data_IF_768071033055
#
_entry.id   IF_768071033055
#
_cell.length_a   1.000
_cell.length_b   1.000
_cell.length_c   1.000
_cell.angle_alpha   90.00
_cell.angle_beta   90.00
_cell.angle_gamma   90.00
#
_symmetry.space_group_name_H-M   'P 1'
#
loop_
_entity.id
_entity.type
_entity.pdbx_description
1 polymer ?
#
# COMPACT_ATOMS: atom_id res chain seq x y z
N UNK A 1 -41.38 -66.97 17.41
CA UNK A 1 -40.36 -66.79 18.37
C UNK A 1 -39.36 -65.67 18.05
N UNK A 2 -39.10 -64.38 19.41
CA UNK A 2 -38.34 -63.26 19.07
C UNK A 2 -36.99 -63.20 19.51
N UNK A 3 -36.19 -62.51 18.90
CA UNK A 3 -34.72 -62.50 18.93
C UNK A 3 -34.06 -61.19 18.62
N UNK A 4 -33.89 -60.29 19.10
CA UNK A 4 -33.36 -58.91 18.85
C UNK A 4 -31.71 -59.39 19.45
N UNK A 5 -31.17 -58.72 18.55
CA UNK A 5 -29.31 -58.68 19.02
C UNK A 5 -29.46 -57.53 17.76
N UNK A 6 -28.44 -56.28 18.52
CA UNK A 6 -27.97 -55.45 17.93
C UNK A 6 -26.40 -55.84 17.73
N UNK A 7 -25.69 -55.05 16.40
CA UNK A 7 -24.10 -54.87 16.40
C UNK A 7 -24.01 -53.43 15.98
N UNK A 8 -22.96 -52.56 16.23
CA UNK A 8 -22.38 -51.97 16.30
C UNK A 8 -21.34 -52.81 15.19
N UNK A 9 -20.00 -51.65 13.78
CA UNK A 9 -18.94 -51.43 14.34
C UNK A 9 -18.92 -50.71 12.03
N UNK A 10 -18.01 -49.82 12.47
CA UNK A 10 -17.16 -49.49 11.52
C UNK A 10 -17.01 -49.53 9.60
N UNK A 11 -16.95 -48.18 9.10
CA UNK A 11 -16.01 -47.85 8.47
C UNK A 11 -16.18 -47.63 6.65
N UNK A 12 -15.35 -46.52 6.40
CA UNK A 12 -15.27 -45.84 5.06
C UNK A 12 -15.62 -45.54 4.17
N UNK A 13 -15.87 -44.49 3.89
CA UNK A 13 -16.11 -44.06 2.53
C UNK A 13 -15.60 -42.30 2.44
N UNK A 14 -14.71 -42.68 1.40
CA UNK A 14 -14.02 -41.00 1.55
C UNK A 14 -15.32 -39.76 1.05
N UNK A 15 -14.57 -38.13 1.73
CA UNK A 15 -15.38 -37.21 0.84
C UNK A 15 -14.32 -36.21 1.74
N UNK A 16 -13.49 -35.93 0.96
CA UNK A 16 -12.75 -34.97 1.00
C UNK A 16 -13.32 -33.18 0.47
N UNK A 17 -13.65 -32.94 1.57
CA UNK A 17 -14.00 -31.26 1.49
C UNK A 17 -13.47 -30.26 2.13
N UNK A 18 -11.96 -29.78 1.87
CA UNK A 18 -11.96 -28.94 2.19
C UNK A 18 -12.06 -27.84 3.95
N UNK A 19 -10.74 -28.38 4.29
CA UNK A 19 -10.87 -27.30 5.51
C UNK A 19 -10.18 -26.26 5.59
N UNK A 20 -10.46 -25.13 5.47
CA UNK A 20 -9.95 -23.62 6.16
C UNK A 20 -11.17 -23.02 7.20
N UNK A 21 -10.30 -23.66 8.53
CA UNK A 21 -10.58 -23.54 9.36
C UNK A 21 -9.96 -24.09 10.51
N UNK A 22 -8.22 -23.56 10.54
CA UNK A 22 -7.58 -23.61 11.59
C UNK A 22 -7.20 -22.33 12.21
N UNK A 23 -7.89 -22.06 13.21
CA UNK A 23 -7.69 -20.60 14.21
C UNK A 23 -6.03 -20.64 14.77
N UNK A 24 -5.23 -19.87 14.32
CA UNK A 24 -3.67 -19.51 14.90
C UNK A 24 -4.60 -19.50 16.61
N UNK A 25 -4.75 -20.75 17.19
CA UNK A 25 -4.64 -20.16 18.79
C UNK A 25 -3.44 -20.37 19.69
N UNK A 26 -3.16 -19.14 20.44
CA UNK A 26 -2.10 -18.96 21.27
C UNK A 26 -0.59 -18.63 20.16
N UNK A 27 -0.17 -17.09 20.03
CA UNK A 27 0.08 -16.08 20.46
C UNK A 27 0.30 -14.59 21.77
N UNK A 28 1.07 -15.35 22.67
CA UNK A 28 1.56 -14.30 24.01
C UNK A 28 1.19 -13.20 23.17
N UNK A 29 0.14 -12.10 23.75
CA UNK A 29 0.26 -10.97 23.71
C UNK A 29 -1.25 -10.22 23.72
N UNK A 30 -1.58 -8.52 23.98
CA UNK A 30 -2.76 -8.41 24.39
C UNK A 30 -3.50 -8.03 22.86
N UNK A 31 -5.11 -7.90 22.82
CA UNK A 31 -5.76 -8.10 22.10
C UNK A 31 -5.30 -6.82 21.07
N UNK A 32 -4.72 -5.64 21.04
CA UNK A 32 -3.87 -4.74 19.83
C UNK A 32 -3.35 -5.74 19.31
N UNK A 33 -2.69 -6.37 19.90
CA UNK A 33 -1.28 -7.09 19.07
C UNK A 33 -1.23 -8.33 17.98
N UNK A 34 -2.61 -8.80 18.34
CA UNK A 34 -3.23 -9.55 17.09
C UNK A 34 -3.49 -9.47 15.76
N UNK A 35 -3.83 -8.32 15.62
CA UNK A 35 -4.64 -7.09 14.65
C UNK A 35 -3.30 -6.93 13.73
N UNK A 36 -2.18 -6.71 14.99
CA UNK A 36 -1.08 -6.22 13.94
C UNK A 36 -0.21 -7.61 13.25
N UNK A 37 -0.07 -8.25 13.88
CA UNK A 37 0.39 -9.19 13.29
C UNK A 37 -0.40 -10.14 11.74
N UNK A 38 -1.72 -10.17 11.90
CA UNK A 38 -2.43 -11.00 10.55
C UNK A 38 -2.28 -9.68 9.63
N UNK A 39 -2.07 -7.85 10.03
CA UNK A 39 -1.68 -7.27 8.77
C UNK A 39 0.12 -6.55 8.77
N UNK A 40 0.24 -6.74 9.42
CA UNK A 40 2.01 -6.66 9.91
C UNK A 40 3.00 -7.35 9.11
N UNK A 41 2.98 -8.57 9.78
CA UNK A 41 3.97 -9.62 9.89
C UNK A 41 3.54 -10.47 8.31
N UNK A 42 2.51 -10.68 8.02
CA UNK A 42 1.93 -11.15 7.06
C UNK A 42 2.26 -10.17 5.55
N UNK A 43 1.79 -8.69 5.71
CA UNK A 43 2.36 -7.59 4.83
C UNK A 43 3.63 -7.35 4.36
N UNK A 44 4.51 -7.40 5.58
CA UNK A 44 5.92 -7.16 5.51
C UNK A 44 6.98 -8.87 4.73
N UNK A 45 6.01 -9.87 5.05
CA UNK A 45 6.88 -11.28 4.33
C UNK A 45 6.12 -11.00 2.84
N UNK A 46 4.45 -10.55 2.63
CA UNK A 46 4.16 -10.59 1.29
C UNK A 46 5.23 -9.36 0.38
N UNK A 47 5.13 -8.32 0.99
CA UNK A 47 6.15 -7.23 0.47
C UNK A 47 7.27 -7.11 0.25
N UNK A 48 7.96 -8.40 0.91
CA UNK A 48 9.63 -8.80 0.74
C UNK A 48 9.64 -10.02 -0.16
N UNK A 49 8.36 -11.29 -0.16
CA UNK A 49 8.40 -12.20 -0.62
C UNK A 49 8.13 -11.88 -2.36
N UNK A 50 7.17 -10.73 -2.84
CA UNK A 50 6.63 -10.21 -3.70
C UNK A 50 8.12 -9.44 -4.35
N UNK A 51 9.08 -9.44 -3.91
CA UNK A 51 10.17 -8.78 -3.77
C UNK A 51 11.02 -9.46 -5.01
N UNK A 52 10.55 -9.85 -6.29
CA UNK A 52 11.48 -9.74 -7.68
C UNK A 52 10.80 -9.41 -8.92
N UNK A 53 11.68 -8.37 -9.48
CA UNK A 53 13.31 -7.98 -9.17
C UNK A 53 13.47 -6.17 -9.62
N UNK A 54 14.14 -6.39 -8.80
CA UNK A 54 15.11 -4.69 -9.01
C UNK A 54 13.55 -3.78 -8.74
N UNK A 55 13.89 -2.67 -8.07
CA UNK A 55 13.06 -1.00 -8.91
C UNK A 55 12.21 -0.68 -8.03
N UNK A 56 11.44 -1.13 -6.49
CA UNK A 56 10.49 -0.34 -6.33
C UNK A 56 10.80 0.58 -4.54
N UNK A 57 11.45 1.55 -4.94
CA UNK A 57 11.92 2.38 -4.33
C UNK A 57 11.54 2.72 -2.98
N UNK A 58 10.03 2.79 -2.90
CA UNK A 58 8.25 3.16 -2.12
C UNK A 58 8.38 1.95 -1.84
N UNK A 59 8.49 1.03 -2.47
CA UNK A 59 7.72 -0.30 -2.23
C UNK A 59 8.67 -1.28 -0.34
N UNK A 60 9.64 -0.85 -0.66
CA UNK A 60 10.41 -1.52 0.57
C UNK A 60 10.24 -0.32 1.94
N UNK A 61 10.03 0.77 1.50
CA UNK A 61 9.69 1.56 2.55
C UNK A 61 8.82 1.40 3.28
N UNK A 62 7.62 1.43 2.54
CA UNK A 62 6.20 1.42 3.05
C UNK A 62 5.13 0.49 2.74
N UNK A 63 6.21 -0.44 2.15
CA UNK A 63 5.07 -2.01 2.47
C UNK A 63 5.10 -2.72 3.51
N UNK A 64 6.07 -2.20 4.40
CA UNK A 64 6.15 -2.55 5.95
C UNK A 64 4.86 -2.04 7.07
N UNK A 65 4.18 -0.86 5.72
CA UNK A 65 3.48 0.30 6.80
C UNK A 65 1.94 -0.01 6.37
N UNK A 66 1.70 -0.36 5.17
CA UNK A 66 0.39 -0.22 4.33
C UNK A 66 -0.34 -1.69 4.31
N UNK A 67 0.22 -3.07 4.43
CA UNK A 67 -0.12 -4.43 4.24
C UNK A 67 -0.63 -4.36 3.12
N UNK A 68 -1.24 -5.91 2.52
CA UNK A 68 -1.78 -6.70 1.39
C UNK A 68 -3.16 -5.72 1.00
N UNK A 69 -2.98 -4.62 -0.05
CA UNK A 69 -4.27 -3.88 -0.28
C UNK A 69 -3.62 -2.75 -0.83
N UNK A 70 -2.49 -2.13 -1.06
CA UNK A 70 -2.51 -0.78 -1.37
C UNK A 70 -2.91 0.26 -0.63
N UNK A 71 -1.96 0.71 0.25
CA UNK A 71 -2.51 1.85 1.02
C UNK A 71 -2.62 2.98 0.75
N UNK A 72 -2.84 4.49 1.47
CA UNK A 72 -3.47 5.51 0.96
C UNK A 72 -1.92 6.12 0.16
N UNK A 73 -0.99 6.07 0.25
CA UNK A 73 0.83 6.76 0.17
C UNK A 73 0.95 6.04 -1.61
N UNK A 74 1.14 7.30 -2.53
CA UNK A 74 1.60 6.91 -4.17
C UNK A 74 2.59 8.05 -4.19
N UNK A 75 3.28 8.79 -3.26
CA UNK A 75 4.48 9.67 -3.07
C UNK A 75 4.75 10.10 -2.18
N UNK A 76 6.12 10.02 -2.25
CA UNK A 76 7.08 10.23 -1.09
C UNK A 76 8.40 11.08 -1.65
N UNK A 77 9.11 11.74 -0.38
CA UNK A 77 10.32 13.21 -0.88
C UNK A 77 11.61 12.19 -1.10
N UNK A 78 12.49 12.31 -1.85
CA UNK A 78 13.58 11.29 -1.74
C UNK A 78 14.02 10.87 -0.18
N UNK A 79 14.36 12.15 0.47
CA UNK A 79 14.45 12.27 2.24
C UNK A 79 13.57 11.51 3.33
N UNK A 80 12.82 11.28 2.35
CA UNK A 80 11.55 10.46 3.24
C UNK A 80 11.54 9.07 2.91
N UNK A 81 11.98 8.69 1.72
CA UNK A 81 12.10 7.46 0.90
C UNK A 81 14.04 6.70 1.74
N UNK A 82 15.09 7.60 1.27
CA UNK A 82 16.78 7.48 2.23
C UNK A 82 16.53 7.17 3.58
N UNK A 83 15.92 8.21 4.08
CA UNK A 83 15.46 8.08 5.88
C UNK A 83 14.62 6.91 6.32
N UNK A 84 14.14 6.60 5.53
CA UNK A 84 13.11 5.17 6.01
C UNK A 84 12.37 5.76 6.85
N UNK A 85 11.53 6.94 6.45
CA UNK A 85 10.95 7.39 7.08
C UNK A 85 9.26 6.52 7.65
N UNK A 86 9.18 5.66 8.00
CA UNK A 86 7.68 4.65 8.38
C UNK A 86 7.10 5.09 8.57
N UNK A 87 6.84 6.34 10.48
CA UNK A 87 6.06 6.41 11.30
C UNK A 87 5.73 7.87 10.47
N UNK A 88 6.38 8.65 9.72
CA UNK A 88 5.62 9.54 8.71
C UNK A 88 4.62 8.74 7.88
N UNK A 89 5.06 7.84 7.02
CA UNK A 89 4.36 7.62 6.21
C UNK A 89 2.83 6.51 6.70
N UNK A 90 3.22 6.19 8.11
CA UNK A 90 2.08 5.30 8.81
C UNK A 90 0.94 6.83 8.68
N UNK A 91 1.20 7.70 9.70
CA UNK A 91 0.95 9.12 10.16
C UNK A 91 -0.03 9.65 8.83
N UNK A 92 0.53 9.93 7.62
CA UNK A 92 0.17 10.40 6.49
C UNK A 92 -1.01 9.07 5.69
N UNK A 93 -0.81 8.22 6.11
CA UNK A 93 -2.05 7.24 5.73
C UNK A 93 -2.89 6.99 6.55
N UNK A 94 -2.62 7.47 7.84
CA UNK A 94 -4.07 7.36 9.10
C UNK A 94 -4.62 8.76 8.38
N UNK A 95 -3.71 9.82 8.49
CA UNK A 95 -4.43 11.11 8.13
C UNK A 95 -5.45 10.85 6.99
N UNK A 96 -4.89 10.32 5.55
CA UNK A 96 -5.97 10.04 4.83
C UNK A 96 -7.31 9.13 4.69
N UNK A 97 -6.73 7.66 6.00
CA UNK A 97 -8.38 7.48 6.05
C UNK A 97 -9.12 8.30 6.91
N UNK A 98 -8.61 8.66 7.95
CA UNK A 98 -9.25 9.39 9.34
C UNK A 98 -9.76 11.29 8.57
N UNK A 99 -8.93 11.78 7.91
CA UNK A 99 -9.57 13.48 7.50
C UNK A 99 -8.66 13.33 6.64
N UNK A 100 -9.54 12.90 5.47
CA UNK A 100 -9.24 13.48 4.20
C UNK A 100 -8.97 14.62 3.45
N UNK A 101 -7.88 14.58 2.35
CA UNK A 101 -8.18 15.98 1.99
C UNK A 101 -8.93 16.55 1.27
N UNK A 102 -9.88 17.56 1.58
CA UNK A 102 -10.83 18.38 0.60
C UNK A 102 -10.63 19.33 -0.34
N UNK A 103 -11.27 19.23 -1.54
CA UNK A 103 -11.47 19.99 -2.62
C UNK A 103 -11.09 21.62 -2.51
N UNK A 104 -11.25 21.57 -1.20
CA UNK A 104 -11.19 23.32 -1.40
C UNK A 104 -9.97 23.50 -0.91
N UNK A 105 -9.23 22.42 -0.01
CA UNK A 105 -7.56 22.69 0.11
C UNK A 105 -6.94 22.26 -0.62
N UNK A 106 -7.60 21.52 -1.71
CA UNK A 106 -6.85 20.80 -2.67
C UNK A 106 -6.80 22.45 -3.72
N UNK A 107 -7.85 22.91 -3.79
CA UNK A 107 -7.77 24.43 -4.93
C UNK A 107 -6.62 25.38 -4.53
N UNK A 108 -6.49 25.43 -3.17
CA UNK A 108 -5.39 26.30 -3.09
C UNK A 108 -4.01 26.08 -2.70
N UNK A 109 -3.87 24.44 -2.57
CA UNK A 109 -2.29 23.92 -2.81
C UNK A 109 -1.67 24.11 -4.46
N UNK A 110 -0.43 24.39 -4.36
CA UNK A 110 0.25 24.86 -5.53
C UNK A 110 0.79 23.51 -5.66
N UNK A 111 0.74 22.14 -5.23
CA UNK A 111 1.41 20.51 -4.50
C UNK A 111 0.49 19.72 -4.79
N UNK A 112 0.83 18.49 -5.30
CA UNK A 112 0.31 17.66 -5.15
C UNK A 112 0.20 17.00 -3.32
N UNK A 113 0.95 17.09 -2.91
CA UNK A 113 1.57 16.72 -1.39
C UNK A 113 0.75 18.47 -0.80
N UNK A 114 -0.94 18.29 -0.44
CA UNK A 114 -2.14 19.18 0.13
C UNK A 114 -2.02 19.11 1.64
N UNK A 115 -1.00 18.48 2.09
CA UNK A 115 -1.29 18.83 3.75
C UNK A 115 0.39 19.04 4.25
N UNK A 116 1.42 18.85 3.23
CA UNK A 116 2.74 19.40 3.06
C UNK A 116 3.54 18.28 4.06
N UNK A 117 3.31 17.01 4.58
CA UNK A 117 3.85 15.99 5.34
C UNK A 117 4.88 15.35 4.38
N UNK A 118 5.12 15.63 3.18
CA UNK A 118 5.94 14.96 2.18
C UNK A 118 5.92 13.70 1.85
N UNK A 119 4.79 13.06 2.23
CA UNK A 119 4.39 12.02 1.30
C UNK A 119 2.71 12.78 0.02
N UNK A 120 2.80 11.85 -0.61
CA UNK A 120 1.07 12.27 -1.95
C UNK A 120 0.40 10.63 -1.63
N UNK A 121 -1.10 11.31 -1.32
CA UNK A 121 -1.80 9.98 -0.90
C UNK A 121 -2.72 10.13 -1.93
N UNK A 122 -3.49 8.86 -2.06
CA UNK A 122 -4.94 8.96 -3.18
C UNK A 122 -5.67 10.31 -2.97
N UNK A 123 -5.90 10.04 -1.94
CA UNK A 123 -7.57 10.72 -1.27
C UNK A 123 -6.72 12.82 -1.60
N UNK A 124 -5.46 12.93 -1.92
CA UNK A 124 -5.22 14.03 -2.17
C UNK A 124 -5.29 14.62 -3.14
N UNK A 125 -4.95 13.27 -4.59
CA UNK A 125 -4.72 13.14 -5.84
C UNK A 125 -6.35 13.06 -6.13
N UNK A 126 -7.52 13.17 -5.59
CA UNK A 126 -8.61 12.57 -5.89
C UNK A 126 -9.47 13.79 -5.59
N UNK A 127 -8.28 14.56 -4.37
CA UNK A 127 -9.30 16.05 -4.02
C UNK A 127 -9.03 17.00 -5.17
N UNK A 128 -7.61 17.03 -5.55
CA UNK A 128 -7.63 17.84 -6.81
C UNK A 128 -8.25 17.87 -8.14
N UNK A 129 -8.91 16.38 -8.27
CA UNK A 129 -10.03 15.81 -9.36
C UNK A 129 -11.13 16.70 -9.05
N UNK A 130 -11.89 16.32 -8.03
CA UNK A 130 -12.77 17.09 -7.12
C UNK A 130 -13.15 18.71 -7.34
N UNK A 131 -12.24 18.85 -7.05
CA UNK A 131 -12.27 20.09 -6.92
C UNK A 131 -11.90 21.49 -8.00
N UNK A 132 -12.33 20.39 -9.53
CA UNK A 132 -12.81 20.64 -10.74
C UNK A 132 -11.41 21.37 -11.28
N UNK A 133 -10.40 20.99 -11.01
CA UNK A 133 -8.98 21.36 -11.84
C UNK A 133 -8.90 20.42 -13.01
N UNK A 134 -8.17 20.88 -14.26
CA UNK A 134 -8.27 20.44 -15.38
C UNK A 134 -6.68 19.20 -15.49
N UNK A 135 -7.18 18.28 -15.87
CA UNK A 135 -5.88 17.30 -15.92
C UNK A 135 -4.60 17.87 -16.44
N UNK A 136 -4.57 18.89 -16.74
CA UNK A 136 -3.05 19.69 -17.23
C UNK A 136 -2.42 19.99 -15.59
N UNK A 137 -3.52 20.59 -14.81
CA UNK A 137 -3.18 21.25 -13.70
C UNK A 137 -2.87 20.74 -12.25
N UNK A 138 -3.55 19.47 -12.48
CA UNK A 138 -3.31 18.17 -11.64
C UNK A 138 -2.27 17.45 -11.86
N UNK A 139 -1.64 17.22 -12.92
CA UNK A 139 0.07 16.74 -13.81
C UNK A 139 0.68 18.04 -13.08
N UNK A 140 0.61 19.03 -13.46
CA UNK A 140 1.32 20.30 -12.94
C UNK A 140 1.52 20.26 -11.58
N UNK A 141 0.75 20.35 -11.15
CA UNK A 141 0.94 19.72 -9.14
C UNK A 141 1.34 19.04 -8.65
N UNK A 142 1.34 17.49 -9.41
CA UNK A 142 2.02 15.95 -9.16
C UNK A 142 3.62 16.23 -9.24
N UNK A 143 3.42 17.02 -10.85
CA UNK A 143 5.32 17.30 -10.75
C UNK A 143 5.87 18.27 -9.91
N UNK A 144 5.33 19.42 -9.62
CA UNK A 144 5.49 20.22 -8.84
C UNK A 144 6.02 19.60 -7.53
N UNK A 145 5.46 18.57 -6.88
CA UNK A 145 6.41 17.93 -6.05
C UNK A 145 7.26 17.44 -5.82
N UNK A 146 8.81 17.21 -7.00
CA UNK A 146 9.88 16.74 -6.88
C UNK A 146 9.34 15.29 -6.29
N UNK A 147 8.55 14.74 -6.19
CA UNK A 147 8.33 13.24 -5.42
C UNK A 147 8.49 12.38 -6.41
N UNK A 148 9.15 11.21 -5.94
CA UNK A 148 8.83 9.67 -6.72
C UNK A 148 7.03 9.04 -6.21
N UNK A 149 6.87 8.67 -7.23
CA UNK A 149 5.43 8.05 -7.74
C UNK A 149 5.87 6.89 -8.02
N UNK A 150 4.96 5.59 -7.17
CA UNK A 150 4.88 4.07 -7.17
C UNK A 150 3.54 4.43 -6.77
N UNK A 151 2.83 3.19 -8.15
CA UNK A 151 1.12 3.03 -7.87
C UNK A 151 1.13 1.29 -8.26
N UNK A 152 -0.17 0.89 -7.44
CA UNK A 152 -0.19 0.01 -7.95
C UNK A 152 -1.34 -0.60 -8.93
N UNK A 153 -1.56 -1.72 -9.63
CA UNK A 153 -2.94 -1.79 -10.50
C UNK A 153 -3.99 -1.44 -9.92
N UNK A 154 -4.08 -1.77 -8.55
CA UNK A 154 -5.17 -1.53 -7.31
C UNK A 154 -5.34 -0.01 -7.01
N UNK A 155 -4.21 0.86 -6.37
CA UNK A 155 -4.27 2.08 -6.66
C UNK A 155 -4.81 2.97 -7.74
N UNK A 156 -4.14 2.81 -9.03
CA UNK A 156 -4.31 3.48 -10.33
C UNK A 156 -5.84 2.86 -10.64
N UNK A 157 -6.24 1.68 -10.65
CA UNK A 157 -8.32 1.80 -10.58
C UNK A 157 -8.57 2.42 -9.81
N UNK A 158 -8.51 2.35 -8.19
CA UNK A 158 -9.01 3.53 -7.31
C UNK A 158 -8.88 4.74 -8.06
N UNK A 159 -7.97 5.57 -8.22
CA UNK A 159 -8.20 7.12 -8.59
C UNK A 159 -8.92 7.03 -9.84
N UNK A 160 -8.96 6.10 -10.93
CA UNK A 160 -10.07 6.20 -11.80
C UNK A 160 -11.42 5.95 -11.71
N UNK A 161 -11.44 5.23 -10.52
CA UNK A 161 -13.29 4.82 -10.03
C UNK A 161 -13.86 6.24 -9.58
N UNK A 162 -12.35 6.89 -8.82
CA UNK A 162 -12.88 8.01 -8.10
C UNK A 162 -12.90 9.34 -8.87
N UNK A 163 -12.44 9.03 -10.17
CA UNK A 163 -12.84 10.04 -11.03
C UNK A 163 -11.82 10.72 -11.81
N UNK A 164 -10.65 10.28 -11.64
CA UNK A 164 -9.07 11.08 -12.18
C UNK A 164 -8.68 10.50 -13.45
N UNK A 165 -8.71 11.22 -14.07
CA UNK A 165 -8.48 10.52 -15.48
C UNK A 165 -7.31 9.73 -15.76
N UNK A 166 -7.17 8.86 -16.82
CA UNK A 166 -6.18 7.81 -17.19
C UNK A 166 -4.93 8.53 -17.48
N UNK A 167 -5.40 9.74 -18.39
CA UNK A 167 -3.82 10.69 -18.51
C UNK A 167 -3.21 11.12 -17.23
N UNK A 168 -4.04 12.17 -16.60
CA UNK A 168 -3.25 11.83 -15.05
C UNK A 168 -2.18 10.62 -14.51
N UNK A 169 -3.14 9.87 -14.59
CA UNK A 169 -2.48 8.66 -13.88
C UNK A 169 -1.48 7.78 -14.52
N UNK A 170 -1.60 8.17 -15.70
CA UNK A 170 -0.66 7.20 -16.49
C UNK A 170 0.91 8.53 -16.57
N UNK A 171 0.60 10.08 -16.56
CA UNK A 171 1.28 10.53 -16.36
C UNK A 171 2.65 10.89 -14.71
N UNK A 172 1.34 10.17 -14.15
CA UNK A 172 2.14 10.06 -12.25
C UNK A 172 3.76 8.89 -12.23
N UNK A 173 3.18 7.93 -12.96
CA UNK A 173 4.26 6.73 -13.64
C UNK A 173 5.63 7.34 -13.65
N UNK A 174 5.30 8.02 -14.87
CA UNK A 174 6.67 8.38 -15.45
C UNK A 174 7.35 9.76 -14.80
N UNK A 175 6.46 10.32 -13.78
CA UNK A 175 7.22 11.81 -13.20
C UNK A 175 8.26 11.42 -12.00
N UNK A 176 9.36 12.25 -12.01
CA UNK A 176 10.74 11.68 -11.71
C UNK A 176 11.30 10.45 -11.67
N UNK A 177 11.37 9.87 -12.91
CA UNK A 177 11.68 8.53 -12.84
C UNK A 177 13.23 8.42 -12.67
N UNK A 178 14.26 9.65 -13.28
CA UNK A 178 15.43 9.76 -12.93
C UNK A 178 15.91 9.97 -11.60
N UNK A 179 14.95 10.31 -10.84
CA UNK A 179 15.16 10.23 -9.37
C UNK A 179 14.81 8.87 -8.73
N UNK A 180 14.14 8.57 -9.09
CA UNK A 180 13.79 7.02 -8.75
C UNK A 180 14.83 6.36 -9.26
N UNK A 181 15.66 6.09 -10.18
CA UNK A 181 16.76 5.28 -10.53
C UNK A 181 17.50 5.93 -10.13
N UNK A 182 18.21 7.05 -9.59
CA UNK A 182 19.30 7.01 -8.58
C UNK A 182 18.85 6.73 -6.89
N UNK A 183 17.51 7.03 -6.60
CA UNK A 183 17.30 5.96 -5.43
C UNK A 183 17.74 4.51 -5.48
N UNK A 184 17.41 4.10 -6.35
CA UNK A 184 17.60 2.72 -6.43
C UNK A 184 18.80 2.60 -6.63
N UNK A 185 19.73 3.21 -7.35
CA UNK A 185 21.44 2.95 -7.47
C UNK A 185 22.00 3.16 -6.16
N UNK A 186 21.39 3.88 -5.14
CA UNK A 186 22.61 4.49 -4.12
C UNK A 186 21.72 3.16 -3.46
N UNK A 187 20.52 2.36 -3.02
CA UNK A 187 20.19 1.69 -2.56
C UNK A 187 21.06 0.20 -2.68
N UNK A 188 21.26 -0.03 -3.97
CA UNK A 188 21.80 -1.39 -4.50
C UNK A 188 23.59 -0.95 -4.20
N UNK A 189 24.33 -0.20 -3.79
CA UNK A 189 25.42 0.06 -3.08
C UNK A 189 25.59 -0.24 -2.10
N UNK A 190 24.42 0.18 -1.36
CA UNK A 190 24.23 -0.19 0.51
C UNK A 190 24.15 -1.59 0.56
N UNK A 191 23.72 -2.43 -0.14
CA UNK A 191 23.08 -4.29 0.33
C UNK A 191 24.11 -4.83 -0.10
N UNK A 192 25.29 -4.07 -0.85
CA UNK A 192 26.71 -5.00 -1.15
C UNK A 192 27.36 -5.39 0.12
N UNK A 193 27.93 -6.37 1.04
CA UNK A 193 28.60 -6.94 1.87
C UNK A 193 30.06 -6.34 1.72
N UNK A 194 30.58 -5.28 2.33
CA UNK A 194 31.95 -5.18 2.34
C UNK A 194 32.81 -6.83 2.08
N UNK A 195 33.76 -6.40 0.75
CA UNK A 195 34.73 -7.72 0.14
C UNK A 195 35.80 -7.83 1.50
#
# INVERSE_FOLDING_TARGET
MLNTRSYRWLALGAGTLLLVSTGCENLPGSDEQQGAVIGGVGGAVAGAAIGGEERRVLGALLGGALGAGGGYIIGANADRITGRDTQGAQRASQTAQTQPATPQQARNASTADVNQDGFVTLDEVVALDQAGLSDQQIIDRVAATGQVFELTDEQERHLMDQGVSRQVVTQMRDLNRATRERLLQEQDVISQPPR
#
